data_IF_868661722578
#
_entry.id   IF_868661722578
#
_cell.length_a   1.000
_cell.length_b   1.000
_cell.length_c   1.000
_cell.angle_alpha   90.00
_cell.angle_beta   90.00
_cell.angle_gamma   90.00
#
_symmetry.space_group_name_H-M   'P 1'
#
loop_
_entity.id
_entity.type
_entity.pdbx_description
1 polymer ?
#
# COMPACT_ATOMS: atom_id res chain seq x y z
N UNK A 1 2.73 -9.18 65.27
CA UNK A 1 4.21 -9.11 65.71
C UNK A 1 5.04 -8.29 64.61
N UNK A 2 5.51 -6.99 64.20
CA UNK A 2 6.39 -6.68 63.39
C UNK A 2 7.27 -7.08 63.35
N UNK A 3 8.22 -7.91 62.72
CA UNK A 3 9.61 -8.12 62.73
C UNK A 3 10.41 -7.01 62.69
N UNK A 4 11.10 -6.19 63.45
CA UNK A 4 12.48 -5.07 63.01
C UNK A 4 13.41 -5.85 62.11
N UNK A 5 13.50 -6.13 61.16
CA UNK A 5 14.73 -6.09 60.28
C UNK A 5 15.87 -5.28 61.16
N UNK A 6 16.83 -5.76 61.18
CA UNK A 6 18.27 -5.15 62.11
C UNK A 6 18.89 -4.44 61.20
N UNK A 7 19.28 -3.29 61.60
CA UNK A 7 19.99 -1.91 60.96
C UNK A 7 21.01 -2.56 59.69
N UNK A 8 21.46 -3.54 60.20
CA UNK A 8 22.80 -3.90 59.01
C UNK A 8 22.58 -4.83 57.90
N UNK A 9 20.92 -5.46 58.90
CA UNK A 9 20.38 -5.95 56.93
C UNK A 9 19.52 -4.85 56.40
N UNK A 10 19.07 -3.83 56.91
CA UNK A 10 18.88 -3.19 56.19
C UNK A 10 19.44 -2.55 55.27
N UNK A 11 21.08 -1.83 55.33
CA UNK A 11 22.02 -1.75 54.94
C UNK A 11 22.79 -2.47 53.78
N UNK A 12 22.85 -3.70 54.30
CA UNK A 12 22.94 -4.72 53.14
C UNK A 12 21.65 -4.66 51.87
N UNK A 13 20.45 -4.68 51.83
CA UNK A 13 19.47 -4.78 50.90
C UNK A 13 20.03 -3.67 50.21
N UNK A 14 20.06 -2.19 50.67
CA UNK A 14 20.21 -1.04 49.99
C UNK A 14 21.48 -0.62 49.69
N UNK A 15 22.94 -2.00 49.63
CA UNK A 15 23.94 -2.38 49.11
C UNK A 15 23.40 -2.99 47.85
N UNK A 16 23.05 -4.05 47.97
CA UNK A 16 22.70 -5.02 46.77
C UNK A 16 21.63 -4.29 46.11
N UNK A 17 20.68 -3.29 46.32
CA UNK A 17 19.53 -2.70 45.66
C UNK A 17 20.46 -2.21 44.50
N UNK A 18 21.87 -1.30 45.16
CA UNK A 18 22.66 -0.09 44.64
C UNK A 18 23.54 -1.18 43.38
N UNK A 19 23.92 -1.74 44.07
CA UNK A 19 24.80 -2.74 42.81
C UNK A 19 24.42 -3.05 41.88
N UNK A 20 22.70 -3.65 41.85
CA UNK A 20 22.31 -4.46 40.41
C UNK A 20 21.47 -2.65 39.57
N UNK A 21 21.29 -1.92 40.17
CA UNK A 21 21.17 -0.29 39.46
C UNK A 21 22.03 0.03 38.14
N UNK A 22 23.02 -0.27 37.48
CA UNK A 22 24.15 0.56 36.50
C UNK A 22 23.52 -0.96 35.98
N UNK A 23 23.41 -2.47 36.33
CA UNK A 23 23.10 -3.56 35.13
C UNK A 23 21.57 -3.48 34.81
N UNK A 24 20.62 -2.47 35.44
CA UNK A 24 19.60 -2.02 35.04
C UNK A 24 19.49 -0.85 34.04
N UNK A 25 20.23 0.33 34.28
CA UNK A 25 20.50 1.21 33.60
C UNK A 25 21.23 0.51 32.14
N UNK A 26 21.81 -0.13 32.17
CA UNK A 26 22.92 -0.67 31.12
C UNK A 26 21.62 -1.64 29.55
N UNK A 27 20.56 -2.69 30.47
CA UNK A 27 19.52 -3.67 30.44
C UNK A 27 18.67 -2.51 29.39
N UNK A 28 18.68 -1.37 29.95
CA UNK A 28 17.40 -0.45 29.70
C UNK A 28 18.01 0.25 28.00
N UNK A 29 19.38 1.10 27.96
CA UNK A 29 19.67 1.33 27.42
C UNK A 29 20.09 0.58 26.09
N UNK A 30 20.36 -0.54 26.35
CA UNK A 30 20.28 -1.89 25.28
C UNK A 30 19.03 -1.90 24.27
N UNK A 31 18.19 -2.26 25.45
CA UNK A 31 16.71 -2.45 24.92
C UNK A 31 15.99 -0.97 24.06
N UNK A 32 16.55 -0.30 24.67
CA UNK A 32 15.94 1.68 23.49
C UNK A 32 16.98 1.09 22.08
N UNK A 33 18.38 0.94 22.15
CA UNK A 33 19.11 0.97 21.26
C UNK A 33 18.50 -0.18 20.08
N UNK A 34 17.96 -1.05 20.78
CA UNK A 34 17.45 -1.93 19.80
C UNK A 34 16.25 -2.20 19.18
N UNK A 35 14.98 -1.56 20.21
CA UNK A 35 14.29 -0.93 19.50
C UNK A 35 13.77 0.35 18.57
N UNK A 36 15.09 1.46 18.74
CA UNK A 36 15.39 2.33 17.51
C UNK A 36 15.76 1.68 16.53
N UNK A 37 16.91 0.75 16.16
CA UNK A 37 16.61 -0.05 15.62
C UNK A 37 15.73 -0.79 14.34
N UNK A 38 14.83 -1.27 15.68
CA UNK A 38 13.47 -2.24 14.92
C UNK A 38 12.68 -1.01 14.27
N UNK A 39 12.66 -0.09 14.51
CA UNK A 39 11.96 1.51 14.02
C UNK A 39 12.38 1.65 13.07
N UNK A 40 13.66 1.80 12.87
CA UNK A 40 14.39 2.13 11.77
C UNK A 40 14.12 1.30 10.72
N UNK A 41 14.68 0.09 10.47
CA UNK A 41 14.53 -0.50 9.56
C UNK A 41 13.03 -1.28 9.07
N UNK A 42 11.73 -0.93 9.95
CA UNK A 42 10.62 -0.96 9.40
C UNK A 42 10.27 0.29 8.61
N UNK A 43 10.70 1.46 9.52
CA UNK A 43 10.89 2.63 8.05
C UNK A 43 11.32 2.39 6.83
N UNK A 44 12.75 2.06 6.67
CA UNK A 44 12.89 1.70 5.68
C UNK A 44 12.68 1.23 4.47
N UNK A 45 11.89 -0.43 5.25
CA UNK A 45 11.28 -1.22 4.30
C UNK A 45 9.81 -0.43 3.63
N UNK A 46 9.25 0.67 4.41
CA UNK A 46 8.07 0.85 3.84
C UNK A 46 8.61 1.91 3.06
N UNK A 47 9.80 2.54 3.28
CA UNK A 47 10.15 4.18 2.23
C UNK A 47 10.97 3.55 1.40
N UNK A 48 10.72 2.50 0.33
CA UNK A 48 11.24 2.23 -0.80
C UNK A 48 11.29 3.33 -1.37
N UNK A 49 12.29 3.89 -2.26
CA UNK A 49 12.41 4.75 -3.29
C UNK A 49 11.39 5.24 -4.19
N UNK A 50 10.54 5.31 -4.54
CA UNK A 50 9.81 4.88 -6.00
C UNK A 50 10.58 5.87 -6.77
N UNK A 51 11.13 5.98 -8.17
CA UNK A 51 12.06 6.63 -8.76
C UNK A 51 10.96 6.36 -9.93
N UNK A 52 10.64 7.06 -10.59
CA UNK A 52 9.92 7.21 -12.08
C UNK A 52 10.87 7.95 -13.33
N UNK A 53 10.50 7.47 -14.71
CA UNK A 53 11.02 8.55 -15.40
C UNK A 53 10.34 8.98 -16.76
N UNK A 54 11.05 10.36 -16.91
CA UNK A 54 9.76 10.39 -17.82
C UNK A 54 9.35 9.73 -19.04
N UNK A 55 8.03 10.06 -19.19
CA UNK A 55 7.36 9.33 -20.41
C UNK A 55 6.44 7.77 -20.26
N UNK A 56 7.33 7.38 -18.63
CA UNK A 56 6.38 6.58 -17.77
C UNK A 56 4.53 6.82 -17.59
N UNK A 57 3.87 5.40 -17.63
CA UNK A 57 2.42 5.77 -17.20
C UNK A 57 2.70 5.41 -15.79
N UNK A 58 2.00 6.25 -15.18
CA UNK A 58 1.63 6.01 -13.93
C UNK A 58 0.35 5.99 -13.53
N UNK A 59 -0.57 5.66 -12.19
CA UNK A 59 -1.88 6.23 -11.11
C UNK A 59 -1.27 7.31 -10.38
N UNK A 60 -2.29 8.13 -10.29
CA UNK A 60 -2.38 8.99 -9.17
C UNK A 60 -3.55 8.46 -8.20
N UNK A 61 -3.67 8.85 -6.89
CA UNK A 61 -3.78 8.33 -5.52
C UNK A 61 -5.13 9.81 -5.62
N UNK A 62 -6.11 8.86 -5.80
CA UNK A 62 -7.66 10.31 -5.84
C UNK A 62 -7.45 11.12 -4.24
N UNK A 63 -7.53 10.33 -3.00
CA UNK A 63 -7.73 10.89 -1.86
C UNK A 63 -6.96 12.08 -1.32
N UNK A 64 -5.58 12.08 -1.71
CA UNK A 64 -4.55 13.39 -0.55
C UNK A 64 -4.44 14.40 -2.25
N UNK A 65 -4.97 14.00 -3.37
CA UNK A 65 -4.20 15.10 -4.54
C UNK A 65 -5.59 15.87 -5.13
N UNK A 66 -6.41 14.90 -5.44
CA UNK A 66 -7.15 15.23 -6.55
C UNK A 66 -8.58 16.27 -5.92
N UNK A 67 -8.48 16.10 -4.79
CA UNK A 67 -9.61 16.99 -3.96
C UNK A 67 -11.05 17.12 -4.44
N UNK A 68 -11.15 15.58 -5.15
CA UNK A 68 -12.07 15.02 -5.62
C UNK A 68 -13.06 14.38 -4.60
N UNK A 69 -14.54 14.73 -4.83
CA UNK A 69 -15.70 13.71 -3.95
C UNK A 69 -15.08 12.27 -4.10
N UNK A 70 -15.79 11.85 -3.28
CA UNK A 70 -16.00 10.05 -2.88
C UNK A 70 -16.89 9.76 -4.30
N UNK A 71 -16.47 8.67 -4.92
CA UNK A 71 -17.09 8.14 -5.54
C UNK A 71 -17.69 7.05 -4.63
N UNK A 72 -18.80 6.15 -5.61
CA UNK A 72 -19.25 5.39 -4.60
C UNK A 72 -18.43 4.12 -3.50
N UNK A 73 -18.78 3.90 -2.81
CA UNK A 73 -17.88 3.12 -1.85
C UNK A 73 -16.89 2.34 -2.20
N UNK A 74 -17.09 1.63 -3.01
CA UNK A 74 -16.42 0.36 -4.14
C UNK A 74 -15.60 1.11 -5.56
N UNK A 75 -15.45 2.39 -5.65
CA UNK A 75 -14.67 3.31 -6.43
C UNK A 75 -12.81 2.82 -6.38
N UNK A 76 -12.57 2.92 -7.62
CA UNK A 76 -10.83 2.83 -7.17
C UNK A 76 -10.55 3.66 -6.19
N UNK A 77 -9.99 4.17 -5.83
CA UNK A 77 -8.79 5.13 -5.43
C UNK A 77 -7.61 5.05 -6.04
N UNK A 78 -6.91 4.68 -7.06
CA UNK A 78 -6.17 5.09 -8.20
C UNK A 78 -7.22 5.14 -9.48
N UNK A 79 -6.43 6.82 -9.55
CA UNK A 79 -6.77 7.39 -11.18
C UNK A 79 -6.27 7.52 -12.22
N UNK A 80 -6.69 7.06 -13.31
CA UNK A 80 -5.96 7.24 -14.33
C UNK A 80 -4.54 6.83 -14.84
N UNK A 81 -4.44 6.47 -16.39
CA UNK A 81 -2.92 6.55 -16.98
C UNK A 81 -2.49 7.99 -17.27
N UNK A 82 -1.96 8.28 -16.44
CA UNK A 82 -1.10 9.82 -16.50
C UNK A 82 0.54 9.44 -17.30
N UNK A 83 1.11 10.54 -17.56
CA UNK A 83 2.11 10.49 -18.44
C UNK A 83 3.21 11.31 -17.74
N UNK A 84 4.43 10.71 -16.79
CA UNK A 84 5.28 11.73 -16.49
C UNK A 84 5.91 12.74 -17.17
N UNK A 85 6.07 13.95 -17.35
CA UNK A 85 6.26 14.68 -18.23
C UNK A 85 7.72 15.12 -17.72
N UNK A 86 8.36 15.51 -16.27
CA UNK A 86 9.26 16.02 -15.82
C UNK A 86 9.04 15.46 -14.51
N UNK A 87 10.52 14.60 -13.86
CA UNK A 87 10.89 14.62 -12.47
C UNK A 87 11.86 15.56 -12.00
N UNK A 88 11.43 16.14 -10.95
CA UNK A 88 11.97 16.70 -10.14
C UNK A 88 12.95 16.37 -8.86
N UNK A 89 14.01 16.61 -8.51
CA UNK A 89 15.17 16.18 -7.47
C UNK A 89 14.21 16.52 -6.23
N UNK A 90 14.46 15.52 -5.95
CA UNK A 90 13.44 15.38 -4.39
C UNK A 90 12.41 14.42 -4.30
N UNK A 91 12.22 13.85 -5.95
CA UNK A 91 10.86 12.77 -5.90
C UNK A 91 9.72 13.60 -6.42
N UNK A 92 9.43 14.63 -6.46
CA UNK A 92 8.23 15.50 -7.11
C UNK A 92 8.21 15.28 -8.73
N UNK A 93 7.19 14.91 -9.35
CA UNK A 93 6.77 14.90 -10.53
C UNK A 93 5.45 15.35 -11.09
N UNK A 94 5.89 15.96 -12.43
CA UNK A 94 4.79 16.89 -14.07
C UNK A 94 4.09 15.56 -13.85
N UNK A 95 2.95 15.69 -13.64
CA UNK A 95 2.05 14.83 -14.68
C UNK A 95 1.61 15.50 -15.20
N UNK A 96 1.36 14.89 -17.03
CA UNK A 96 0.61 15.35 -18.13
C UNK A 96 -1.05 13.97 -18.63
N UNK A 97 -2.10 14.77 -19.04
CA UNK A 97 -2.88 13.44 -18.78
C UNK A 97 -2.91 13.63 -20.50
N UNK A 98 -3.62 12.20 -21.09
CA UNK A 98 -3.73 12.24 -22.82
C UNK A 98 -4.09 13.43 -23.70
N UNK A 99 -4.42 14.69 -23.20
CA UNK A 99 -4.28 15.37 -23.69
C UNK A 99 -3.43 16.89 -24.02
N UNK A 100 -2.13 16.61 -22.78
CA UNK A 100 -1.32 17.58 -22.50
C UNK A 100 -1.59 18.46 -21.33
N UNK A 101 -2.37 18.90 -20.26
CA UNK A 101 -3.21 18.90 -19.78
C UNK A 101 -1.86 18.79 -18.23
N UNK A 102 -2.18 19.31 -17.56
CA UNK A 102 -1.57 19.42 -16.00
C UNK A 102 -2.95 18.92 -15.00
N UNK A 103 -3.61 17.98 -14.96
CA UNK A 103 -4.43 18.14 -13.72
C UNK A 103 -4.32 18.80 -12.45
N UNK A 104 -2.73 18.31 -12.23
CA UNK A 104 -2.68 18.69 -10.70
C UNK A 104 -0.89 19.55 -10.91
N UNK A 105 -0.78 19.84 -9.98
CA UNK A 105 0.94 20.73 -9.55
C UNK A 105 2.11 19.71 -9.32
N UNK A 106 3.21 19.67 -9.60
CA UNK A 106 3.87 18.45 -9.12
C UNK A 106 3.59 17.70 -7.95
N UNK A 107 3.45 16.25 -7.68
CA UNK A 107 2.90 15.43 -7.30
C UNK A 107 4.24 14.78 -6.41
N UNK A 108 4.26 14.48 -4.79
CA UNK A 108 5.31 13.37 -4.67
C UNK A 108 5.07 11.98 -5.19
N UNK A 109 6.24 10.96 -5.39
CA UNK A 109 6.47 9.92 -6.08
C UNK A 109 5.52 8.96 -5.11
N UNK A 110 5.65 9.15 -3.38
CA UNK A 110 5.08 8.40 -2.73
C UNK A 110 2.82 8.35 -3.09
N UNK A 111 2.70 9.33 -3.90
CA UNK A 111 1.23 8.69 -4.27
C UNK A 111 1.11 8.39 -5.70
N UNK A 112 2.22 7.94 -6.36
CA UNK A 112 2.36 7.44 -7.54
C UNK A 112 2.19 5.89 -7.73
N UNK A 113 1.58 5.26 -8.74
CA UNK A 113 1.80 4.06 -8.89
C UNK A 113 2.42 3.66 -10.42
N UNK A 114 3.34 2.82 -10.55
CA UNK A 114 3.56 2.41 -12.23
C UNK A 114 2.21 1.87 -12.69
N UNK A 115 1.79 2.36 -13.96
CA UNK A 115 1.27 1.89 -14.53
C UNK A 115 1.71 0.40 -15.56
N UNK A 116 1.05 -0.53 -15.63
CA UNK A 116 1.57 -1.28 -16.65
C UNK A 116 0.63 -1.72 -17.85
N UNK A 117 -0.36 -1.02 -18.10
CA UNK A 117 -1.45 -1.64 -18.53
C UNK A 117 -1.37 -1.62 -20.33
N UNK A 118 -0.19 -1.13 -21.16
CA UNK A 118 -0.19 -1.40 -22.42
C UNK A 118 0.13 -2.50 -22.71
N UNK A 119 0.87 -3.53 -21.82
CA UNK A 119 1.14 -4.80 -22.28
C UNK A 119 0.20 -6.42 -21.70
N UNK A 120 -1.32 -5.58 -21.47
CA UNK A 120 -2.54 -6.35 -21.03
C UNK A 120 -3.26 -6.65 -21.96
N UNK A 121 -3.74 -7.59 -22.66
CA UNK A 121 -4.55 -7.38 -23.81
C UNK A 121 -6.14 -7.17 -22.44
N UNK A 122 -6.75 -6.14 -23.17
CA UNK A 122 -7.81 -5.41 -21.88
C UNK A 122 -9.10 -6.77 -21.69
N UNK A 123 -8.72 -6.46 -20.08
CA UNK A 123 -9.41 -7.25 -19.47
C UNK A 123 -10.98 -7.16 -19.96
N UNK A 124 -12.13 -6.04 -20.63
CA UNK A 124 -13.09 -5.72 -21.37
C UNK A 124 -13.53 -6.50 -22.15
N UNK A 125 -12.09 -7.13 -23.02
CA UNK A 125 -12.24 -7.95 -24.34
C UNK A 125 -12.13 -9.88 -23.88
N UNK A 126 -11.63 -9.87 -22.47
CA UNK A 126 -11.22 -11.38 -22.35
C UNK A 126 -12.77 -11.72 -21.39
N UNK A 127 -13.88 -10.85 -21.04
CA UNK A 127 -14.83 -11.39 -20.22
C UNK A 127 -16.12 -11.27 -21.67
N UNK A 128 -16.03 -10.47 -22.61
CA UNK A 128 -16.69 -10.29 -24.00
C UNK A 128 -16.25 -11.73 -24.85
N UNK A 129 -15.44 -12.06 -24.88
CA UNK A 129 -14.92 -13.60 -25.41
C UNK A 129 -15.52 -14.89 -25.00
N UNK A 130 -15.21 -14.70 -23.42
CA UNK A 130 -15.73 -15.70 -22.72
C UNK A 130 -17.66 -15.97 -22.56
N UNK A 131 -18.02 -14.59 -22.67
CA UNK A 131 -19.85 -14.74 -23.23
C UNK A 131 -20.16 -14.80 -24.07
N UNK A 132 -19.60 -14.76 -25.30
CA UNK A 132 -19.42 -15.12 -27.14
C UNK A 132 -19.19 -16.68 -27.11
N UNK A 133 -18.45 -17.28 -26.23
CA UNK A 133 -17.92 -19.06 -26.21
C UNK A 133 -19.26 -19.27 -25.49
N UNK A 134 -19.94 -18.66 -24.77
CA UNK A 134 -21.06 -19.14 -23.56
C UNK A 134 -22.19 -19.28 -24.45
N UNK A 135 -22.14 -17.95 -24.89
CA UNK A 135 -23.65 -18.09 -25.95
C UNK A 135 -23.54 -19.06 -27.48
N UNK A 136 -22.16 -19.41 -27.62
CA UNK A 136 -22.04 -20.19 -29.02
C UNK A 136 -22.77 -21.59 -29.04
N UNK A 137 -22.84 -22.23 -27.62
CA UNK A 137 -23.09 -23.44 -27.44
C UNK A 137 -24.35 -23.65 -26.56
N UNK A 138 -25.42 -22.47 -27.07
CA UNK A 138 -26.56 -22.53 -26.52
C UNK A 138 -27.89 -22.79 -27.44
N UNK A 139 -27.27 -22.73 -28.80
CA UNK A 139 -27.86 -22.60 -30.06
C UNK A 139 -28.31 -23.60 -31.16
N UNK A 140 -27.68 -24.86 -31.04
CA UNK A 140 -27.95 -26.19 -31.62
C UNK A 140 -28.53 -26.86 -31.05
N UNK A 141 -28.61 -27.02 -29.82
CA UNK A 141 -29.18 -28.28 -29.10
C UNK A 141 -30.93 -28.52 -29.09
N UNK A 142 -31.18 -26.87 -29.06
CA UNK A 142 -32.47 -26.85 -28.59
C UNK A 142 -33.68 -26.14 -29.54
N UNK A 143 -33.74 -26.51 -30.93
CA UNK A 143 -34.30 -26.00 -32.07
C UNK A 143 -34.90 -27.57 -33.03
N UNK A 144 -34.77 -28.31 -32.23
CA UNK A 144 -35.55 -29.72 -32.36
C UNK A 144 -36.74 -30.08 -31.77
N UNK A 145 -36.70 -29.43 -30.36
CA UNK A 145 -37.68 -30.27 -29.26
C UNK A 145 -39.23 -29.66 -29.04
N UNK A 146 -39.67 -28.58 -29.86
CA UNK A 146 -40.99 -28.33 -29.71
C UNK A 146 -41.82 -28.24 -30.53
N UNK A 147 -42.17 -29.62 -31.24
CA UNK A 147 -43.28 -29.67 -32.17
C UNK A 147 -44.03 -31.47 -32.05
N UNK A 148 -44.03 -31.63 -30.92
CA UNK A 148 -44.89 -33.00 -30.64
C UNK A 148 -45.52 -32.79 -29.14
N UNK A 149 -46.60 -31.78 -28.70
CA UNK A 149 -47.19 -31.54 -28.17
C UNK A 149 -48.47 -31.17 -27.89
N UNK A 150 -48.81 -31.51 -29.85
CA UNK A 150 -50.35 -30.78 -29.69
C UNK A 150 -50.88 -31.51 -31.52
N UNK A 151 -50.94 -33.33 -31.28
CA UNK A 151 -52.14 -34.03 -32.04
C UNK A 151 -52.71 -34.92 -30.60
#
# INVERSE_FOLDING_TARGET
MAAQIPLTKQAQLRLQELDGMDERRLAAQQNLELYQARMARAYEKLSRPRTFKKGELVLVLRRPILGRHHGPKLAPNWEGPYVIEQAYEGGAYLLADSNGKHPVSSINGRYLKKYYGQNYPDISTTHQSQRESSQQTDWADNCEAVNYLFT
#
